data_IF_016281014452
#
_entry.id   IF_016281014452
#
_cell.length_a   1.000
_cell.length_b   1.000
_cell.length_c   1.000
_cell.angle_alpha   90.00
_cell.angle_beta   90.00
_cell.angle_gamma   90.00
#
_symmetry.space_group_name_H-M   'P 1'
#
loop_
_entity.id
_entity.type
_entity.pdbx_description
1 polymer ?
#
# COMPACT_ATOMS: atom_id res chain seq x y z
N UNK A 1 -27.51 22.25 11.26
CA UNK A 1 -27.41 23.43 10.84
C UNK A 1 -26.14 23.95 11.37
N UNK A 2 -24.55 23.67 11.41
CA UNK A 2 -24.08 24.02 12.15
C UNK A 2 -22.96 25.20 11.23
N UNK A 3 -23.10 26.37 11.29
CA UNK A 3 -22.12 27.44 10.37
C UNK A 3 -20.81 26.94 10.87
N UNK A 4 -19.91 26.48 9.94
CA UNK A 4 -18.72 26.16 10.14
C UNK A 4 -18.23 28.09 9.64
N UNK A 5 -17.26 28.41 10.58
CA UNK A 5 -16.56 29.61 10.96
C UNK A 5 -15.02 28.98 9.97
N UNK A 6 -15.43 29.78 8.76
CA UNK A 6 -14.19 29.70 7.85
C UNK A 6 -13.00 30.80 8.54
N UNK A 7 -12.70 30.01 8.87
CA UNK A 7 -10.87 30.81 9.81
C UNK A 7 -10.48 31.59 8.33
N UNK A 8 -10.68 33.09 8.87
CA UNK A 8 -10.01 33.70 7.77
C UNK A 8 -8.55 33.60 8.10
N UNK A 9 -7.30 33.20 6.92
CA UNK A 9 -6.61 33.33 7.18
C UNK A 9 -5.81 35.15 7.24
N UNK A 10 -5.14 35.17 8.55
CA UNK A 10 -4.86 36.75 8.33
C UNK A 10 -3.70 36.86 7.41
N UNK A 11 -3.77 36.96 6.06
CA UNK A 11 -2.79 38.00 5.49
C UNK A 11 -2.51 39.06 6.36
N UNK A 12 -1.49 39.03 6.89
CA UNK A 12 -0.95 40.13 7.33
C UNK A 12 -0.55 40.90 6.25
N UNK A 13 -1.80 41.61 5.84
CA UNK A 13 -1.62 42.77 5.11
C UNK A 13 -0.75 43.92 6.11
N UNK A 14 -0.25 44.13 6.04
CA UNK A 14 0.76 45.44 6.45
C UNK A 14 0.30 46.32 5.37
N UNK A 15 -0.95 46.95 6.01
CA UNK A 15 -1.19 48.47 5.85
C UNK A 15 -0.04 49.82 6.17
N UNK A 16 0.92 49.20 5.34
CA UNK A 16 2.13 51.10 5.35
C UNK A 16 0.78 51.89 4.12
N UNK A 17 0.16 52.68 5.43
CA UNK A 17 -0.52 53.63 5.00
C UNK A 17 0.54 54.82 5.26
N UNK A 18 1.13 55.27 3.56
CA UNK A 18 1.94 56.47 3.69
C UNK A 18 2.35 56.57 2.13
N UNK A 19 1.67 57.79 1.51
CA UNK A 19 1.79 58.78 0.48
C UNK A 19 1.73 57.45 -0.81
N UNK A 20 0.83 58.18 -1.53
CA UNK A 20 0.78 58.14 -2.88
C UNK A 20 1.73 57.84 -4.06
N UNK A 21 1.90 56.36 -3.73
CA UNK A 21 2.80 55.39 -5.14
C UNK A 21 1.31 54.37 -5.16
N UNK A 22 0.85 54.40 -6.56
CA UNK A 22 -0.01 53.30 -6.95
C UNK A 22 0.40 51.85 -6.57
N UNK A 23 0.36 51.35 -5.74
CA UNK A 23 0.02 49.87 -5.27
C UNK A 23 0.65 48.86 -6.89
N UNK A 24 2.05 48.37 -7.07
CA UNK A 24 1.76 47.93 -8.24
C UNK A 24 0.78 46.72 -7.99
N UNK A 25 0.08 46.11 -8.82
CA UNK A 25 -0.73 44.81 -9.07
C UNK A 25 -0.16 43.74 -9.15
N UNK A 26 0.52 42.89 -7.87
CA UNK A 26 1.12 41.33 -8.42
C UNK A 26 0.38 40.89 -9.46
N UNK A 27 0.94 40.49 -10.34
CA UNK A 27 0.23 39.97 -11.55
C UNK A 27 1.70 38.85 -11.56
N UNK A 28 1.03 37.66 -12.03
CA UNK A 28 2.09 36.31 -12.71
C UNK A 28 1.64 36.37 -14.21
N UNK A 29 2.22 36.03 -15.06
CA UNK A 29 1.88 35.43 -16.72
C UNK A 29 1.19 34.20 -16.70
N UNK A 30 0.67 33.38 -17.32
CA UNK A 30 0.25 32.78 -17.32
C UNK A 30 1.01 31.13 -17.78
N UNK A 31 2.01 31.84 -18.14
CA UNK A 31 3.49 30.95 -18.06
C UNK A 31 3.83 30.59 -16.68
N UNK A 32 4.08 31.44 -16.18
CA UNK A 32 4.78 31.66 -14.28
C UNK A 32 3.70 31.05 -13.51
N UNK A 33 2.13 30.74 -13.68
CA UNK A 33 1.23 30.37 -13.33
C UNK A 33 1.44 28.74 -13.28
N UNK A 34 1.36 28.44 -14.78
CA UNK A 34 1.24 26.93 -15.11
C UNK A 34 2.98 26.70 -14.69
N UNK A 35 3.85 27.26 -14.60
CA UNK A 35 4.84 26.44 -14.18
C UNK A 35 5.21 26.44 -12.38
N UNK A 36 4.63 27.43 -11.63
CA UNK A 36 4.23 27.47 -10.23
C UNK A 36 3.19 26.32 -10.08
N UNK A 37 2.13 25.94 -10.43
CA UNK A 37 1.18 25.04 -10.31
C UNK A 37 1.46 23.79 -10.34
N UNK A 38 2.60 23.50 -11.46
CA UNK A 38 3.12 22.14 -11.68
C UNK A 38 4.21 21.80 -10.50
N UNK A 39 4.98 22.57 -10.23
CA UNK A 39 6.50 22.46 -9.02
C UNK A 39 5.27 22.38 -7.87
N UNK A 40 4.32 22.89 -7.35
CA UNK A 40 3.02 22.77 -6.32
C UNK A 40 2.28 21.39 -6.32
N UNK A 41 2.09 20.56 -7.33
CA UNK A 41 1.89 19.98 -7.86
C UNK A 41 2.42 18.33 -7.96
N UNK A 42 3.81 18.83 -8.42
CA UNK A 42 5.10 17.76 -8.11
C UNK A 42 5.74 17.35 -6.76
N UNK A 43 5.26 18.32 -5.77
CA UNK A 43 6.28 18.37 -4.62
C UNK A 43 5.15 17.97 -3.64
N UNK A 44 3.78 18.17 -3.64
CA UNK A 44 2.55 17.49 -3.12
C UNK A 44 2.47 16.18 -3.46
N UNK A 45 3.04 15.76 -4.62
CA UNK A 45 2.94 14.75 -5.14
C UNK A 45 4.13 13.47 -4.33
N UNK A 46 5.17 14.03 -4.27
CA UNK A 46 6.65 13.50 -4.09
C UNK A 46 6.31 13.64 -2.29
N UNK A 47 5.67 14.18 -1.61
CA UNK A 47 5.13 13.93 -0.54
C UNK A 47 3.57 13.04 0.00
N UNK A 48 2.99 12.56 -0.96
CA UNK A 48 1.97 11.74 -1.15
C UNK A 48 0.73 13.15 -0.39
N UNK A 49 0.84 14.29 -1.11
CA UNK A 49 0.08 14.86 -0.78
C UNK A 49 -1.09 15.32 -1.55
N UNK A 50 -2.34 15.12 -1.78
CA UNK A 50 -3.48 15.74 -2.66
C UNK A 50 -3.75 17.59 -2.16
N UNK A 51 -4.09 18.37 -3.12
CA UNK A 51 -4.54 19.39 -2.41
C UNK A 51 -5.49 19.68 -3.27
N UNK A 52 -6.42 21.02 -2.84
CA UNK A 52 -8.19 21.39 -4.07
C UNK A 52 -7.34 22.27 -4.93
N UNK A 53 -7.40 21.86 -5.77
CA UNK A 53 -6.87 23.17 -7.25
C UNK A 53 -7.58 24.10 -7.41
N UNK A 54 -9.27 24.63 -7.04
CA UNK A 54 -9.47 25.26 -7.21
C UNK A 54 -9.40 26.01 -5.80
N UNK A 55 -8.96 25.86 -4.70
CA UNK A 55 -8.07 26.46 -3.84
C UNK A 55 -6.66 27.45 -4.42
N UNK A 56 -6.14 26.83 -5.76
CA UNK A 56 -5.19 27.35 -5.63
C UNK A 56 -5.11 28.91 -5.75
N UNK A 57 -3.49 29.75 -5.17
CA UNK A 57 -4.18 30.92 -5.21
C UNK A 57 -2.31 31.04 -5.26
N UNK A 58 -1.81 32.43 -5.56
CA UNK A 58 -0.62 33.36 -5.49
C UNK A 58 -0.75 34.43 -5.38
N UNK A 59 -0.08 34.73 -4.60
CA UNK A 59 0.39 36.33 -3.40
C UNK A 59 1.56 36.71 -3.74
N UNK A 60 2.51 37.61 -4.17
CA UNK A 60 3.42 38.46 -3.28
C UNK A 60 3.76 37.97 -2.13
N UNK A 61 4.97 37.88 -1.44
CA UNK A 61 4.94 37.65 0.06
C UNK A 61 6.45 37.62 0.22
N UNK A 62 6.61 37.84 1.60
CA UNK A 62 8.06 37.99 2.46
C UNK A 62 8.56 36.82 2.87
N UNK A 63 9.40 36.61 3.27
CA UNK A 63 10.14 35.52 3.72
C UNK A 63 10.05 35.67 5.15
N UNK A 64 9.51 35.01 6.21
CA UNK A 64 10.08 35.82 7.46
C UNK A 64 11.33 35.90 7.73
N UNK A 65 11.59 36.80 8.81
CA UNK A 65 12.83 36.97 9.25
C UNK A 65 13.06 36.06 10.21
N UNK A 66 14.79 35.27 10.13
CA UNK A 66 14.83 34.01 10.47
C UNK A 66 15.34 34.24 12.32
N UNK A 67 14.29 34.48 13.16
CA UNK A 67 14.61 34.54 14.63
C UNK A 67 13.68 33.48 15.21
N UNK A 68 14.10 33.32 16.51
CA UNK A 68 13.67 31.97 17.61
C UNK A 68 11.71 32.33 17.24
N UNK A 69 11.47 33.19 17.23
CA UNK A 69 9.56 33.56 16.48
C UNK A 69 9.13 32.44 15.64
N UNK A 70 10.17 32.38 14.66
CA UNK A 70 9.61 31.99 13.29
C UNK A 70 11.18 30.59 12.95
N UNK A 71 11.29 30.16 13.93
CA UNK A 71 12.19 28.58 14.17
C UNK A 71 11.56 27.83 13.34
N UNK A 72 10.31 27.32 13.97
CA UNK A 72 9.39 26.45 13.20
C UNK A 72 8.96 26.62 12.14
N UNK A 73 9.38 27.65 11.36
CA UNK A 73 8.79 27.72 10.22
C UNK A 73 10.31 27.18 9.38
N UNK A 74 11.35 27.83 9.77
CA UNK A 74 12.30 27.42 8.87
C UNK A 74 12.77 25.63 9.20
N UNK A 75 12.18 24.88 10.52
CA UNK A 75 12.33 24.01 10.62
C UNK A 75 11.59 22.89 9.76
N UNK A 76 10.06 23.62 9.58
CA UNK A 76 9.25 22.83 9.01
C UNK A 76 9.77 22.67 7.27
N UNK A 77 10.31 23.50 7.04
CA UNK A 77 11.10 24.14 5.41
C UNK A 77 12.18 22.57 5.14
N UNK A 78 12.90 23.35 6.30
CA UNK A 78 13.99 22.42 5.84
C UNK A 78 14.30 21.03 6.44
N UNK A 79 13.15 20.21 6.90
CA UNK A 79 12.63 18.47 6.55
C UNK A 79 12.45 18.02 5.14
N UNK A 80 12.02 19.13 4.82
CA UNK A 80 11.59 18.78 2.89
C UNK A 80 12.98 19.11 2.11
N UNK A 81 13.85 19.24 2.84
CA UNK A 81 15.09 19.48 2.15
C UNK A 81 15.39 21.22 1.14
N UNK A 82 14.49 22.07 1.63
CA UNK A 82 14.64 23.49 1.40
C UNK A 82 14.73 24.25 2.57
N UNK A 83 16.47 25.32 2.17
CA UNK A 83 16.99 26.28 3.35
C UNK A 83 16.55 27.11 3.12
N UNK A 84 15.47 27.81 3.83
CA UNK A 84 14.52 28.81 3.82
C UNK A 84 15.94 29.88 4.55
N UNK A 85 16.73 29.87 5.43
CA UNK A 85 17.27 30.88 5.95
C UNK A 85 17.96 31.83 5.33
N UNK A 86 18.44 31.49 4.01
CA UNK A 86 19.32 32.55 2.74
C UNK A 86 18.29 33.39 2.41
N UNK A 87 17.18 32.99 2.49
CA UNK A 87 16.34 33.84 1.94
C UNK A 87 15.04 35.04 3.25
N UNK A 88 15.66 34.99 4.04
CA UNK A 88 15.32 35.63 5.41
C UNK A 88 14.74 37.15 5.16
N UNK A 89 13.78 37.66 4.89
CA UNK A 89 13.41 39.36 4.68
C UNK A 89 13.13 39.37 3.42
N UNK A 90 13.26 38.69 2.33
CA UNK A 90 13.77 39.13 0.68
C UNK A 90 11.64 38.34 0.84
N UNK A 91 11.58 39.31 -0.81
CA UNK A 91 10.23 39.36 -1.12
C UNK A 91 10.33 38.31 -2.40
N UNK A 92 8.68 36.87 -2.39
CA UNK A 92 8.90 36.20 -2.95
C UNK A 92 7.81 35.86 -3.81
N UNK A 93 7.75 35.12 -4.28
CA UNK A 93 5.94 34.54 -4.86
C UNK A 93 5.40 33.24 -3.89
N UNK A 94 4.53 33.53 -3.05
CA UNK A 94 3.71 32.41 -2.36
C UNK A 94 2.71 31.90 -2.61
N UNK A 95 2.74 30.87 -3.00
CA UNK A 95 1.60 29.43 -3.60
C UNK A 95 1.10 29.13 -2.67
N UNK A 96 -0.16 29.34 -2.47
CA UNK A 96 -1.11 28.39 -1.37
C UNK A 96 -2.00 27.57 -1.89
N UNK A 97 -2.37 26.50 -1.35
CA UNK A 97 -3.84 25.29 -1.67
C UNK A 97 -3.76 25.02 -0.51
N UNK A 98 -5.24 24.52 -0.74
CA UNK A 98 -5.85 23.10 0.66
C UNK A 98 -5.23 22.08 0.24
N UNK A 99 -4.36 21.79 1.49
CA UNK A 99 -4.31 20.38 1.43
C UNK A 99 -5.27 19.70 2.05
N UNK A 100 -5.24 18.56 1.43
CA UNK A 100 -6.83 17.74 1.20
C UNK A 100 -6.10 16.11 1.93
N UNK A 101 -6.67 15.80 3.41
CA UNK A 101 -6.76 14.26 3.92
C UNK A 101 -7.42 13.42 3.18
N UNK A 102 -7.15 12.11 2.58
CA UNK A 102 -7.96 11.45 1.67
C UNK A 102 -9.46 10.97 2.20
N UNK A 103 -9.83 11.73 3.21
CA UNK A 103 -11.78 11.82 3.37
C UNK A 103 -11.91 12.63 2.55
N UNK A 104 -11.08 13.52 1.19
CA UNK A 104 -11.53 14.82 0.95
C UNK A 104 -11.52 16.29 2.50
N UNK A 105 -11.60 16.22 3.42
CA UNK A 105 -11.26 16.90 4.46
C UNK A 105 -10.06 17.74 4.20
N UNK A 106 -10.33 19.11 4.31
CA UNK A 106 -9.06 20.27 4.53
C UNK A 106 -7.84 19.66 5.84
N UNK A 107 -6.55 19.50 5.33
CA UNK A 107 -6.04 19.13 6.57
C UNK A 107 -5.12 20.88 6.98
N UNK A 108 -4.68 21.25 6.30
CA UNK A 108 -4.74 22.29 5.85
C UNK A 108 -4.53 23.67 5.09
N UNK A 109 -3.20 24.19 4.64
CA UNK A 109 -2.77 25.13 3.75
C UNK A 109 -0.91 24.91 3.44
N UNK A 110 -1.41 24.30 2.43
CA UNK A 110 0.06 23.34 1.48
C UNK A 110 0.49 25.76 1.20
N UNK A 111 1.83 26.15 1.72
CA UNK A 111 2.97 26.71 0.87
C UNK A 111 3.76 26.68 0.80
N UNK A 112 4.20 27.13 -0.89
CA UNK A 112 5.26 27.11 -2.12
C UNK A 112 5.95 28.65 -1.89
N UNK A 113 7.18 28.80 -1.75
CA UNK A 113 7.81 29.88 -1.96
C UNK A 113 8.77 29.18 -2.92
N UNK A 114 8.60 30.99 -4.06
CA UNK A 114 9.42 30.88 -5.16
C UNK A 114 9.94 32.17 -4.77
N UNK A 115 11.59 31.76 -5.47
CA UNK A 115 12.29 32.62 -5.63
C UNK A 115 12.66 32.64 -7.51
N UNK A 116 12.65 33.84 -8.72
CA UNK A 116 12.20 33.46 -9.85
C UNK A 116 11.27 32.29 -10.14
N UNK A 117 12.22 31.63 -10.95
CA UNK A 117 11.19 30.44 -11.32
C UNK A 117 11.62 28.74 -10.52
N UNK A 118 11.99 28.98 -9.54
CA UNK A 118 12.82 28.12 -8.32
C UNK A 118 11.47 28.29 -7.48
N UNK A 119 11.34 26.99 -6.98
CA UNK A 119 10.94 26.58 -5.91
C UNK A 119 11.67 26.31 -4.82
N UNK A 120 11.86 27.04 -3.81
CA UNK A 120 13.12 27.27 -2.59
C UNK A 120 12.58 27.33 -1.30
N UNK A 121 11.25 26.94 -1.22
CA UNK A 121 10.47 26.24 0.18
C UNK A 121 9.08 26.01 -0.04
N UNK A 122 9.01 24.63 0.84
CA UNK A 122 7.58 24.00 1.24
C UNK A 122 7.41 23.67 2.58
N UNK A 123 6.14 24.25 2.84
CA UNK A 123 5.65 23.29 4.65
C UNK A 123 4.15 23.35 4.44
N UNK A 124 3.23 23.16 5.41
CA UNK A 124 2.16 23.20 5.30
C UNK A 124 1.34 23.98 6.59
N UNK A 125 0.56 24.75 6.70
CA UNK A 125 0.18 25.00 7.75
C UNK A 125 -1.38 24.39 8.16
N UNK A 126 -1.17 24.45 9.82
CA UNK A 126 -2.27 22.88 9.96
C UNK A 126 -3.38 24.09 10.42
N UNK A 127 -4.62 22.81 9.98
CA UNK A 127 -6.11 23.87 10.02
C UNK A 127 -6.21 23.67 11.37
N UNK A 128 -6.08 23.42 11.99
CA UNK A 128 -6.68 23.30 13.92
C UNK A 128 -6.25 24.54 14.87
N UNK A 129 -4.80 24.34 14.65
CA UNK A 129 -3.43 24.83 15.49
C UNK A 129 -2.91 26.15 14.51
N UNK A 130 -3.01 26.22 13.52
CA UNK A 130 -1.91 27.43 13.03
C UNK A 130 -0.32 27.56 12.89
N UNK A 131 -0.12 25.83 13.23
CA UNK A 131 1.29 25.23 13.19
C UNK A 131 2.13 25.39 12.32
N UNK A 132 3.73 25.38 12.05
CA UNK A 132 4.09 25.11 10.81
C UNK A 132 4.25 23.44 10.98
N UNK A 133 4.14 22.42 9.50
CA UNK A 133 4.58 21.69 9.75
C UNK A 133 5.17 21.32 8.08
N UNK A 134 5.98 20.25 8.16
CA UNK A 134 6.94 19.97 7.34
C UNK A 134 6.04 19.04 6.73
N UNK A 135 6.04 18.69 5.41
CA UNK A 135 5.01 18.14 4.44
C UNK A 135 5.44 16.66 5.19
N UNK A 136 6.82 15.99 5.99
CA UNK A 136 7.02 15.05 5.99
C UNK A 136 6.68 14.48 7.32
N UNK A 137 5.69 15.39 8.24
CA UNK A 137 5.29 15.22 8.98
C UNK A 137 3.82 15.07 9.67
N UNK A 138 3.10 15.07 7.78
CA UNK A 138 2.03 14.64 8.21
C UNK A 138 1.83 12.98 8.55
N UNK A 139 0.60 13.38 8.47
CA UNK A 139 -0.28 11.81 9.49
C UNK A 139 -0.57 10.73 7.64
N UNK A 140 0.03 10.26 6.64
CA UNK A 140 -0.25 10.23 5.80
C UNK A 140 -1.70 9.20 5.31
N UNK A 141 -2.04 8.56 6.35
CA UNK A 141 -3.00 7.44 6.23
C UNK A 141 -4.12 7.74 7.88
N UNK A 142 -5.50 8.55 7.86
CA UNK A 142 -6.02 9.05 8.22
C UNK A 142 -7.47 8.59 8.19
N UNK A 143 -7.53 7.06 9.23
CA UNK A 143 -9.00 6.46 8.81
C UNK A 143 -9.98 6.74 9.84
N UNK A 144 -10.98 6.25 10.00
CA UNK A 144 -12.29 6.53 10.56
C UNK A 144 -11.93 5.39 12.03
N UNK A 145 -10.91 4.24 12.04
CA UNK A 145 -10.50 3.29 12.04
C UNK A 145 -9.75 3.05 13.53
N UNK A 146 -9.20 1.84 14.39
CA UNK A 146 -8.12 2.29 15.24
C UNK A 146 -6.91 1.96 14.65
N UNK A 147 -6.28 2.71 15.63
CA UNK A 147 -4.41 2.53 15.58
C UNK A 147 -4.00 1.92 16.51
N UNK A 148 -3.06 1.23 16.23
CA UNK A 148 -2.28 0.24 17.31
C UNK A 148 -1.14 1.77 17.90
N UNK A 149 -1.06 2.10 19.32
CA UNK A 149 -0.12 2.54 20.54
C UNK A 149 0.81 2.05 19.96
N UNK A 150 2.48 2.39 19.28
CA UNK A 150 3.80 1.77 19.69
C UNK A 150 4.06 2.01 21.11
N UNK A 151 3.70 2.49 22.02
CA UNK A 151 3.39 2.61 23.58
C UNK A 151 3.39 1.31 24.44
N UNK A 152 1.78 1.00 23.75
CA UNK A 152 1.26 0.29 24.24
C UNK A 152 1.20 -1.02 23.52
N UNK A 153 2.20 -1.38 22.76
CA UNK A 153 2.37 -2.90 21.82
C UNK A 153 2.88 -3.97 23.29
N UNK A 154 1.64 -4.85 23.07
CA UNK A 154 2.21 -5.81 24.04
C UNK A 154 2.09 -6.88 23.21
N UNK A 155 3.33 -7.73 22.90
CA UNK A 155 3.49 -8.76 21.80
C UNK A 155 2.76 -9.65 21.08
N UNK A 156 2.63 -10.29 19.99
CA UNK A 156 1.82 -11.94 19.72
C UNK A 156 1.15 -11.76 20.73
N UNK A 157 0.01 -11.89 21.28
CA UNK A 157 -1.36 -12.58 22.28
C UNK A 157 -0.35 -14.54 22.33
N UNK A 158 -0.32 -14.70 23.59
CA UNK A 158 0.78 -16.00 23.64
C UNK A 158 -0.63 -17.03 23.75
N UNK A 159 -2.24 -16.86 23.78
CA UNK A 159 -2.84 -17.94 23.94
C UNK A 159 -3.20 -18.40 22.57
N UNK A 160 -2.53 -19.06 22.17
CA UNK A 160 -2.32 -19.95 20.92
C UNK A 160 -1.96 -21.45 21.15
N UNK A 161 -2.36 -22.25 20.84
CA UNK A 161 -2.18 -23.57 20.54
C UNK A 161 -1.36 -23.58 19.78
N UNK A 162 0.19 -24.26 20.20
CA UNK A 162 0.51 -24.73 18.45
C UNK A 162 0.87 -26.08 18.93
N UNK A 163 0.65 -26.31 17.27
CA UNK A 163 0.71 -28.12 16.86
C UNK A 163 2.22 -27.97 15.43
N UNK A 164 2.55 -28.85 16.00
CA UNK A 164 3.84 -28.60 14.59
C UNK A 164 3.46 -29.26 13.37
N UNK A 165 3.19 -28.50 12.23
CA UNK A 165 2.93 -28.66 10.83
C UNK A 165 4.05 -28.63 9.84
N UNK A 166 4.02 -29.52 8.93
CA UNK A 166 4.95 -29.12 7.38
C UNK A 166 3.80 -27.84 6.77
N UNK A 167 4.62 -27.23 5.59
CA UNK A 167 3.64 -26.37 4.71
C UNK A 167 4.88 -26.42 3.69
N UNK A 168 4.06 -26.45 1.96
CA UNK A 168 4.61 -26.07 0.58
C UNK A 168 6.02 -25.45 0.68
N UNK A 169 6.78 -25.75 0.23
CA UNK A 169 8.60 -25.05 0.00
C UNK A 169 8.31 -23.31 -0.72
N UNK A 170 7.43 -22.98 -1.01
CA UNK A 170 7.19 -22.21 -1.72
C UNK A 170 6.02 -20.87 -1.22
N UNK A 171 5.97 -21.51 0.14
CA UNK A 171 4.72 -20.67 1.20
C UNK A 171 3.04 -20.45 0.19
N UNK A 172 2.72 -19.82 0.90
CA UNK A 172 1.17 -19.75 0.59
C UNK A 172 1.02 -18.09 -0.05
N UNK A 173 -0.06 -18.38 -1.67
CA UNK A 173 -0.43 -17.18 -2.00
C UNK A 173 -1.28 -16.96 -1.74
N UNK A 174 -2.41 -17.74 -1.62
CA UNK A 174 -3.58 -16.95 -1.59
C UNK A 174 -4.88 -18.17 -0.61
N UNK A 175 -5.56 -17.38 -0.14
CA UNK A 175 -6.80 -18.30 1.09
C UNK A 175 -8.11 -17.87 0.19
N UNK A 176 -8.74 -19.07 0.44
CA UNK A 176 -10.30 -18.92 0.32
C UNK A 176 -11.04 -19.83 0.97
N UNK A 177 -12.58 -19.61 1.11
CA UNK A 177 -13.25 -20.75 1.40
C UNK A 177 -13.87 -22.24 0.58
N UNK A 178 -14.38 -23.51 0.53
CA UNK A 178 -14.92 -24.04 -0.06
C UNK A 178 -16.32 -23.98 0.12
N UNK A 179 -17.54 -24.32 -0.49
CA UNK A 179 -18.64 -24.26 -0.37
C UNK A 179 -19.61 -24.95 0.99
N UNK A 180 -18.46 -25.92 1.73
CA UNK A 180 -18.84 -26.28 2.86
C UNK A 180 -17.93 -25.32 4.10
N UNK A 181 -17.49 -24.46 3.80
CA UNK A 181 -16.72 -23.52 4.33
C UNK A 181 -15.43 -23.74 4.86
N UNK A 182 -14.63 -25.04 4.44
CA UNK A 182 -13.41 -25.34 4.61
C UNK A 182 -12.32 -24.47 4.12
N UNK A 183 -11.42 -23.73 5.23
CA UNK A 183 -10.39 -22.78 4.02
C UNK A 183 -9.59 -23.67 3.60
N UNK A 184 -9.45 -23.40 2.40
CA UNK A 184 -8.47 -23.02 1.18
C UNK A 184 -7.23 -22.30 1.41
N UNK A 185 -5.97 -23.06 0.98
CA UNK A 185 -4.65 -22.35 0.80
C UNK A 185 -4.22 -22.75 -0.31
N UNK A 186 -3.43 -21.95 -1.51
CA UNK A 186 -3.10 -21.86 -2.75
C UNK A 186 -1.35 -22.09 -2.34
N UNK A 187 -0.54 -22.82 -3.17
CA UNK A 187 0.34 -22.73 -3.04
C UNK A 187 1.33 -23.16 -4.44
N UNK A 188 1.99 -22.55 -5.03
CA UNK A 188 3.32 -22.85 -6.20
C UNK A 188 4.12 -23.51 -5.71
N UNK A 189 4.09 -24.81 -6.23
CA UNK A 189 5.27 -25.66 -6.58
C UNK A 189 5.23 -25.76 -7.90
N UNK A 190 6.80 -26.46 -8.40
CA UNK A 190 7.25 -27.39 -9.43
C UNK A 190 6.54 -26.58 -11.26
N UNK A 191 6.20 -25.46 -10.64
CA UNK A 191 5.37 -25.04 -12.03
C UNK A 191 3.68 -25.12 -11.84
N UNK A 192 3.37 -26.11 -10.61
CA UNK A 192 2.11 -26.24 -10.95
C UNK A 192 1.41 -25.29 -9.32
N UNK A 193 -0.01 -25.60 -9.30
CA UNK A 193 -0.73 -25.21 -8.12
C UNK A 193 -0.88 -26.25 -7.26
N UNK A 194 -0.82 -26.09 -6.13
CA UNK A 194 -1.30 -27.25 -5.01
C UNK A 194 -2.08 -26.52 -3.59
N UNK A 195 -3.25 -27.16 -3.89
CA UNK A 195 -4.41 -26.54 -3.01
C UNK A 195 -4.51 -27.51 -1.72
N UNK A 196 -4.50 -26.76 -0.50
CA UNK A 196 -4.47 -27.65 0.61
C UNK A 196 -5.92 -26.94 1.14
N UNK A 197 -6.39 -27.87 1.73
CA UNK A 197 -7.59 -27.92 2.60
C UNK A 197 -7.65 -28.01 3.95
N UNK A 198 -7.78 -27.25 4.91
CA UNK A 198 -7.83 -27.20 6.41
C UNK A 198 -9.27 -27.73 6.73
N UNK A 199 -8.81 -28.70 7.68
CA UNK A 199 -9.77 -29.48 8.36
C UNK A 199 -9.39 -30.50 9.18
N UNK A 200 -10.35 -30.61 10.29
CA UNK A 200 -10.13 -31.33 11.38
C UNK A 200 -8.25 -31.06 12.10
N UNK A 201 -8.17 -29.64 12.09
CA UNK A 201 -6.88 -29.04 12.92
C UNK A 201 -5.92 -29.53 11.82
N UNK A 202 -6.01 -29.83 10.46
CA UNK A 202 -4.65 -30.19 9.98
C UNK A 202 -5.07 -29.79 8.15
N UNK A 203 -3.52 -29.01 8.09
CA UNK A 203 -3.78 -28.55 6.41
C UNK A 203 -3.50 -29.81 5.86
N UNK A 204 -4.71 -30.53 4.44
CA UNK A 204 -3.89 -31.32 3.75
C UNK A 204 -4.25 -31.42 2.05
N UNK A 205 -3.04 -31.35 1.43
CA UNK A 205 -2.96 -31.69 0.25
C UNK A 205 -4.50 -31.98 -0.49
N UNK A 206 -5.04 -31.06 -0.81
CA UNK A 206 -6.06 -31.55 -1.77
C UNK A 206 -6.56 -31.91 -3.21
N UNK A 207 -5.49 -31.02 -3.61
CA UNK A 207 -5.48 -30.72 -5.30
C UNK A 207 -4.31 -30.29 -5.69
N UNK A 208 -4.09 -31.26 -7.04
CA UNK A 208 -2.73 -30.35 -7.73
C UNK A 208 -3.25 -30.46 -9.25
N UNK A 209 -2.69 -29.00 -9.36
CA UNK A 209 -3.34 -28.58 -11.02
C UNK A 209 -1.81 -28.43 -11.64
N UNK A 210 -2.07 -29.42 -13.24
CA UNK A 210 -0.71 -29.31 -13.65
C UNK A 210 -0.86 -28.77 -14.95
N UNK A 211 -0.47 -28.31 -15.75
CA UNK A 211 -0.42 -27.25 -17.04
C UNK A 211 -0.02 -28.26 -18.10
N UNK A 212 0.03 -27.89 -19.23
CA UNK A 212 0.56 -28.73 -20.12
C UNK A 212 1.93 -28.51 -20.16
N UNK A 213 2.43 -29.06 -21.53
CA UNK A 213 4.01 -28.57 -21.49
C UNK A 213 4.90 -27.48 -21.84
N UNK A 214 5.36 -27.00 -21.15
CA UNK A 214 6.07 -26.01 -21.32
C UNK A 214 5.30 -24.62 -20.87
N UNK A 215 4.23 -24.83 -19.86
CA UNK A 215 3.44 -23.85 -19.09
C UNK A 215 3.77 -23.92 -17.73
N UNK A 216 3.97 -23.25 -16.93
CA UNK A 216 4.28 -23.20 -15.45
C UNK A 216 3.11 -22.03 -14.63
N UNK A 217 2.76 -22.50 -13.86
CA UNK A 217 1.85 -21.72 -13.03
C UNK A 217 2.65 -20.23 -12.02
N UNK A 218 2.64 -18.84 -12.83
CA UNK A 218 3.44 -17.80 -11.98
C UNK A 218 3.16 -17.30 -10.74
N UNK A 219 1.80 -17.70 -10.65
CA UNK A 219 0.97 -16.57 -9.85
C UNK A 219 -1.02 -17.07 -9.66
N UNK A 220 -1.56 -17.55 -8.33
CA UNK A 220 -2.76 -17.79 -8.41
C UNK A 220 -3.30 -17.42 -7.17
N UNK A 221 -4.21 -16.78 -7.29
CA UNK A 221 -5.90 -16.09 -6.24
C UNK A 221 -7.10 -16.83 -6.66
N UNK A 222 -7.14 -16.67 -5.01
CA UNK A 222 -8.74 -16.87 -5.09
C UNK A 222 -9.89 -15.65 -5.01
N UNK A 223 -10.81 -15.88 -5.70
CA UNK A 223 -11.90 -14.89 -5.28
C UNK A 223 -13.28 -15.52 -5.51
N UNK A 224 -14.28 -14.66 -5.07
CA UNK A 224 -15.43 -15.11 -4.17
C UNK A 224 -15.80 -15.51 -5.93
N UNK A 225 -16.60 -16.83 -5.94
CA UNK A 225 -17.76 -17.21 -6.17
C UNK A 225 -18.89 -17.64 -5.97
N UNK A 226 -20.12 -17.92 -7.35
CA UNK A 226 -21.61 -18.34 -6.52
C UNK A 226 -21.47 -19.34 -5.33
N UNK A 227 -20.47 -20.35 -5.50
CA UNK A 227 -20.40 -21.62 -4.71
C UNK A 227 -19.21 -21.76 -3.25
N UNK A 228 -18.77 -20.66 -3.16
CA UNK A 228 -17.75 -20.55 -2.54
C UNK A 228 -16.71 -19.85 -3.14
N UNK A 229 -15.23 -20.30 -2.93
CA UNK A 229 -14.13 -19.54 -3.97
C UNK A 229 -13.78 -20.01 -5.17
N UNK A 230 -13.93 -19.69 -5.92
CA UNK A 230 -12.81 -20.00 -7.00
C UNK A 230 -11.79 -19.45 -7.52
N UNK A 231 -11.11 -20.28 -7.92
CA UNK A 231 -9.80 -20.04 -8.27
C UNK A 231 -9.04 -19.49 -9.57
N UNK A 232 -8.01 -18.26 -10.07
CA UNK A 232 -7.43 -17.66 -11.20
C UNK A 232 -6.18 -18.00 -10.75
N UNK A 233 -5.68 -18.52 -12.03
CA UNK A 233 -4.17 -19.06 -12.48
C UNK A 233 -3.50 -18.34 -13.55
N UNK A 234 -2.53 -17.42 -13.12
CA UNK A 234 -1.33 -16.85 -14.25
C UNK A 234 -0.31 -18.27 -14.98
N UNK A 235 -0.47 -18.65 -16.13
CA UNK A 235 0.51 -19.03 -16.58
C UNK A 235 1.08 -18.57 -17.60
N UNK A 236 2.49 -18.84 -17.64
CA UNK A 236 3.92 -18.55 -18.22
C UNK A 236 4.24 -19.24 -19.20
N UNK A 237 4.77 -19.16 -19.88
CA UNK A 237 5.71 -20.40 -20.27
C UNK A 237 7.42 -19.88 -20.31
N UNK A 238 8.53 -20.24 -20.11
CA UNK A 238 9.72 -20.18 -19.65
C UNK A 238 10.86 -20.73 -20.95
N UNK A 239 11.42 -19.80 -20.80
CA UNK A 239 12.29 -20.04 -22.13
C UNK A 239 13.93 -19.57 -21.36
N UNK A 240 14.81 -20.99 -21.71
CA UNK A 240 16.06 -20.20 -21.41
C UNK A 240 17.21 -20.08 -22.50
N UNK A 241 17.42 -19.39 -22.57
CA UNK A 241 18.37 -18.06 -23.58
C UNK A 241 19.66 -18.75 -23.30
N UNK A 242 20.96 -19.10 -23.62
CA UNK A 242 22.16 -19.19 -23.61
C UNK A 242 22.77 -20.84 -23.01
N UNK A 243 23.96 -20.37 -22.01
CA UNK A 243 24.55 -21.30 -21.55
C UNK A 243 25.88 -21.13 -20.66
N UNK A 244 25.99 -21.43 -20.07
CA UNK A 244 26.40 -21.44 -18.87
C UNK A 244 26.33 -19.72 -18.21
N UNK A 245 27.41 -19.41 -17.67
CA UNK A 245 27.27 -17.87 -17.32
C UNK A 245 26.64 -16.75 -18.14
N UNK A 246 26.17 -16.80 -18.87
CA UNK A 246 25.58 -16.23 -19.84
C UNK A 246 24.09 -17.11 -20.01
N UNK A 247 23.39 -17.52 -19.16
CA UNK A 247 22.05 -17.91 -19.33
C UNK A 247 20.96 -17.08 -18.91
N UNK A 248 20.39 -16.44 -19.85
CA UNK A 248 19.17 -15.91 -19.48
C UNK A 248 17.51 -16.77 -19.39
N UNK A 249 16.91 -16.63 -18.02
CA UNK A 249 15.64 -16.94 -18.32
C UNK A 249 14.80 -15.60 -18.92
N UNK A 250 14.14 -15.87 -19.77
CA UNK A 250 12.97 -15.01 -20.03
C UNK A 250 11.23 -15.92 -19.55
N UNK A 251 10.36 -15.26 -18.70
CA UNK A 251 9.13 -15.59 -19.10
C UNK A 251 8.15 -14.80 -19.29
N UNK A 252 7.25 -15.23 -20.36
CA UNK A 252 6.11 -14.81 -20.93
C UNK A 252 4.94 -14.92 -20.07
N UNK A 253 4.15 -14.14 -19.70
CA UNK A 253 2.43 -14.75 -19.55
C UNK A 253 1.64 -14.56 -20.69
N UNK A 254 0.88 -16.18 -20.60
CA UNK A 254 0.47 -16.78 -21.91
C UNK A 254 -1.00 -16.23 -21.70
N UNK A 255 -1.62 -16.38 -20.36
CA UNK A 255 -2.91 -16.62 -19.88
C UNK A 255 -3.23 -16.77 -18.47
N UNK A 256 -4.94 -16.43 -18.02
CA UNK A 256 -5.36 -16.45 -16.72
C UNK A 256 -6.37 -18.34 -17.25
N UNK A 257 -6.26 -18.62 -16.10
CA UNK A 257 -7.16 -20.06 -16.37
C UNK A 257 -8.32 -19.67 -15.11
N UNK A 258 -9.35 -20.22 -15.10
CA UNK A 258 -10.25 -20.48 -14.00
C UNK A 258 -10.63 -22.24 -13.85
N UNK A 259 -11.14 -21.94 -12.42
CA UNK A 259 -11.14 -23.23 -12.40
C UNK A 259 -12.49 -22.53 -10.72
N UNK A 260 -13.18 -23.28 -10.67
CA UNK A 260 -14.87 -23.41 -10.03
C UNK A 260 -14.71 -23.87 -8.60
N UNK A 261 -15.69 -23.59 -7.44
CA UNK A 261 -15.72 -23.93 -6.20
C UNK A 261 -15.02 -25.68 -6.21
N UNK A 262 -15.14 -26.34 -7.09
CA UNK A 262 -14.60 -27.67 -6.79
C UNK A 262 -13.59 -28.28 -7.18
N UNK A 263 -12.43 -27.05 -7.44
CA UNK A 263 -11.47 -27.16 -8.62
C UNK A 263 -11.19 -27.53 -10.09
N UNK A 264 -12.12 -27.56 -10.63
CA UNK A 264 -12.40 -27.78 -11.93
C UNK A 264 -12.48 -26.81 -12.83
N UNK A 265 -11.44 -27.11 -13.82
CA UNK A 265 -11.34 -26.32 -14.73
C UNK A 265 -12.59 -25.69 -15.68
N UNK A 266 -12.82 -24.55 -15.98
CA UNK A 266 -13.91 -24.13 -16.80
C UNK A 266 -13.25 -23.69 -17.84
N UNK A 267 -14.56 -23.54 -18.39
CA UNK A 267 -14.23 -23.20 -20.37
C UNK A 267 -13.56 -21.40 -20.33
N UNK A 268 -13.70 -20.92 -19.57
CA UNK A 268 -13.29 -19.20 -19.27
C UNK A 268 -11.62 -19.27 -19.30
N UNK A 269 -11.23 -18.54 -20.10
CA UNK A 269 -9.59 -18.39 -19.88
C UNK A 269 -9.51 -16.64 -20.65
N UNK A 270 -8.35 -16.15 -19.95
CA UNK A 270 -8.00 -14.50 -20.59
C UNK A 270 -6.86 -14.51 -20.98
N UNK A 271 -6.51 -15.16 -22.08
CA UNK A 271 -5.21 -14.94 -22.78
C UNK A 271 -4.27 -12.89 -22.91
N UNK A 272 -3.21 -13.50 -22.24
CA UNK A 272 -2.51 -12.06 -21.98
C UNK A 272 -1.20 -12.21 -22.63
N UNK A 273 -0.89 -11.03 -23.13
CA UNK A 273 0.24 -10.57 -23.99
C UNK A 273 0.95 -9.65 -23.49
N UNK A 274 1.80 -9.99 -22.30
CA UNK A 274 2.84 -9.70 -21.36
C UNK A 274 3.61 -10.53 -21.01
N UNK A 275 5.13 -9.44 -20.76
CA UNK A 275 6.63 -10.43 -20.53
C UNK A 275 6.85 -10.06 -19.42
N UNK A 276 5.69 -9.36 -18.52
CA UNK A 276 6.42 -9.31 -16.79
C UNK A 276 4.57 -8.75 -15.93
N UNK A 277 4.19 -10.17 -16.38
CA UNK A 277 2.68 -10.21 -15.89
C UNK A 277 3.73 -10.72 -14.08
N UNK A 278 3.23 -10.32 -13.34
CA UNK A 278 3.34 -10.42 -11.92
C UNK A 278 2.04 -11.13 -10.78
N UNK A 279 2.36 -10.49 -9.89
CA UNK A 279 1.05 -10.65 -9.20
C UNK A 279 -0.17 -10.82 -9.52
N UNK A 280 -0.70 -11.77 -9.04
CA UNK A 280 -2.92 -11.61 -9.04
C UNK A 280 -2.76 -11.95 -7.72
N UNK A 281 -4.23 -10.60 -7.57
CA UNK A 281 -4.70 -10.64 -6.64
C UNK A 281 -6.59 -10.80 -6.88
N UNK A 282 -7.26 -10.55 -5.88
CA UNK A 282 -8.59 -10.48 -6.11
C UNK A 282 -9.22 -9.58 -4.54
N UNK A 283 -10.21 -8.55 -5.20
CA UNK A 283 -11.07 -7.83 -4.54
C UNK A 283 -12.38 -8.54 -4.57
N UNK A 284 -13.43 -9.23 -4.28
CA UNK A 284 -14.55 -10.23 -3.96
C UNK A 284 -14.43 -11.04 -5.33
N UNK A 285 -14.91 -10.13 -6.59
CA UNK A 285 -15.53 -11.49 -7.89
C UNK A 285 -14.30 -10.11 -8.91
N UNK A 286 -13.77 -9.90 -8.19
CA UNK A 286 -12.83 -8.87 -9.57
C UNK A 286 -11.44 -9.14 -9.40
N UNK A 287 -10.74 -9.19 -10.07
CA UNK A 287 -9.52 -9.60 -10.76
C UNK A 287 -8.23 -8.07 -10.67
N UNK A 288 -6.76 -8.29 -10.21
CA UNK A 288 -6.27 -7.19 -10.58
C UNK A 288 -5.06 -8.17 -10.97
N UNK A 289 -4.31 -7.92 -11.76
CA UNK A 289 -3.19 -8.22 -12.52
C UNK A 289 -2.35 -7.48 -12.39
N UNK A 290 -0.95 -7.59 -11.95
CA UNK A 290 0.09 -6.60 -12.27
C UNK A 290 1.26 -6.64 -13.26
N UNK A 291 1.44 -5.96 -14.32
CA UNK A 291 2.34 -5.84 -15.53
C UNK A 291 3.42 -4.08 -15.41
N UNK A 292 4.25 -4.63 -14.99
CA UNK A 292 5.25 -3.44 -14.93
C UNK A 292 4.79 -3.01 -14.11
N UNK A 293 4.06 -1.87 -14.31
CA UNK A 293 4.25 -0.81 -13.78
C UNK A 293 2.49 -0.57 -13.73
N UNK A 294 1.54 -1.35 -14.24
CA UNK A 294 0.48 -1.51 -14.61
C UNK A 294 -0.32 -2.13 -13.62
N UNK A 295 -1.33 -2.18 -13.35
CA UNK A 295 -2.68 -2.62 -12.66
C UNK A 295 -3.64 -2.83 -13.57
N UNK A 296 -3.78 -4.13 -14.22
CA UNK A 296 -5.13 -4.26 -15.20
C UNK A 296 -6.03 -4.79 -14.12
N UNK A 297 -7.28 -4.37 -14.48
CA UNK A 297 -8.78 -4.84 -13.83
C UNK A 297 -9.51 -5.69 -14.99
N UNK A 298 -9.93 -6.75 -13.75
CA UNK A 298 -10.30 -7.65 -14.95
C UNK A 298 -12.14 -8.26 -14.26
N UNK A 299 -13.29 -8.25 -14.80
CA UNK A 299 -14.60 -8.31 -13.93
C UNK A 299 -15.07 -9.61 -14.78
N UNK A 300 -16.13 -10.17 -14.61
CA UNK A 300 -16.75 -11.10 -15.02
C UNK A 300 -18.23 -10.65 -15.33
N UNK A 301 -18.78 -10.82 -16.45
CA UNK A 301 -19.93 -9.99 -17.33
C UNK A 301 -20.78 -10.98 -17.59
N UNK A 302 -21.75 -10.90 -18.43
CA UNK A 302 -22.31 -12.23 -18.98
C UNK A 302 -21.90 -12.85 -20.35
N UNK A 303 -21.05 -12.19 -20.73
CA UNK A 303 -20.01 -12.94 -21.66
C UNK A 303 -18.75 -13.20 -21.19
N UNK A 304 -18.81 -13.89 -19.71
CA UNK A 304 -17.32 -14.45 -19.40
C UNK A 304 -15.95 -12.94 -18.81
N UNK A 305 -15.07 -12.86 -18.73
CA UNK A 305 -14.02 -12.07 -18.33
C UNK A 305 -13.95 -11.45 -18.95
N UNK A 306 -13.77 -10.25 -18.52
CA UNK A 306 -13.40 -8.83 -19.15
C UNK A 306 -12.07 -7.93 -18.76
N UNK A 307 -10.89 -6.95 -19.92
CA UNK A 307 -10.44 -6.27 -19.06
C UNK A 307 -11.36 -5.03 -19.05
N UNK A 308 -11.57 -4.37 -17.60
CA UNK A 308 -12.28 -3.08 -17.05
C UNK A 308 -11.72 -1.82 -17.08
N UNK A 309 -10.37 -2.10 -17.47
CA UNK A 309 -9.01 -0.59 -17.69
C UNK A 309 -8.10 -1.70 -16.76
N UNK A 310 -7.28 -0.24 -16.21
CA UNK A 310 -5.99 0.05 -15.70
C UNK A 310 -5.29 1.10 -15.35
N UNK A 311 -4.65 0.98 -14.60
CA UNK A 311 -4.13 2.34 -13.47
C UNK A 311 -2.51 1.88 -13.88
N UNK A 312 -2.12 2.76 -13.78
CA UNK A 312 -0.27 3.02 -14.10
C UNK A 312 0.27 3.90 -12.56
N UNK A 313 1.51 2.35 -12.14
CA UNK A 313 1.72 3.09 -11.42
C UNK A 313 3.22 3.20 -11.58
N UNK A 314 4.03 4.07 -10.44
CA UNK A 314 5.45 4.61 -10.59
C UNK A 314 6.69 3.67 -10.75
N UNK A 315 5.86 2.67 -10.09
CA UNK A 315 6.71 1.23 -10.10
C UNK A 315 6.04 0.03 -10.44
N UNK A 316 7.23 -0.81 -10.40
CA UNK A 316 6.75 -2.17 -10.68
C UNK A 316 5.69 -2.76 -9.38
N UNK A 317 5.07 -3.82 -9.43
CA UNK A 317 4.65 -4.46 -8.85
C UNK A 317 4.54 -6.02 -8.75
N UNK A 318 5.35 -6.76 -7.91
CA UNK A 318 5.92 -8.11 -7.88
C UNK A 318 4.51 -8.81 -6.81
N UNK A 319 4.01 -7.69 -5.75
CA UNK A 319 2.80 -8.51 -4.93
C UNK A 319 2.23 -7.40 -4.84
N UNK A 320 0.64 -8.05 -4.50
CA UNK A 320 -0.48 -7.57 -3.70
C UNK A 320 -0.99 -8.03 -2.99
N UNK A 321 -1.65 -7.23 -1.69
CA UNK A 321 -2.11 -7.78 -0.49
C UNK A 321 -3.19 -6.53 -0.56
N UNK A 322 -4.67 -7.49 -0.48
CA UNK A 322 -5.81 -6.59 0.02
C UNK A 322 -6.39 -6.65 1.06
N UNK A 323 -6.48 -5.58 2.38
CA UNK A 323 -6.70 -6.09 3.14
C UNK A 323 -7.65 -4.79 3.81
N UNK A 324 -8.61 -4.91 4.77
CA UNK A 324 -8.91 -3.94 5.77
C UNK A 324 -8.11 -4.09 6.95
N UNK A 325 -7.78 -3.06 7.01
CA UNK A 325 -6.16 -3.28 7.88
C UNK A 325 -6.69 -2.46 9.54
N UNK A 326 -7.20 -1.35 9.54
CA UNK A 326 -7.93 -0.79 10.71
C UNK A 326 -9.37 -1.24 10.94
N UNK A 327 -10.41 -2.52 10.18
CA UNK A 327 -11.25 -2.96 10.54
C UNK A 327 -12.63 -1.70 10.12
N UNK A 328 -12.33 -0.69 9.42
CA UNK A 328 -13.22 0.57 9.06
C UNK A 328 -14.02 0.28 7.69
N UNK A 329 -14.03 -1.16 7.27
CA UNK A 329 -14.51 -1.93 6.04
C UNK A 329 -14.10 -1.40 4.57
N UNK A 330 -12.86 -0.45 4.57
CA UNK A 330 -12.70 0.08 3.67
C UNK A 330 -11.16 -0.55 3.19
N UNK A 331 -11.28 -1.13 2.01
CA UNK A 331 -9.55 -2.04 1.61
C UNK A 331 -8.71 -1.65 1.70
N UNK A 332 -7.42 -1.41 2.22
CA UNK A 332 -6.39 -1.09 2.07
C UNK A 332 -5.21 -2.21 0.86
N UNK A 333 -4.33 -1.85 0.34
CA UNK A 333 -3.84 -2.22 -1.06
C UNK A 333 -1.93 -2.02 -0.70
N UNK A 334 -1.58 -3.24 0.04
CA UNK A 334 -0.08 -3.33 0.23
C UNK A 334 0.16 -4.00 -1.08
N UNK A 335 1.26 -2.72 -1.93
CA UNK A 335 2.16 -3.47 -3.10
C UNK A 335 3.55 -3.62 -2.83
N UNK A 336 4.19 -4.07 -3.48
CA UNK A 336 5.71 -4.05 -3.47
C UNK A 336 6.31 -4.59 -4.83
N UNK A 337 7.46 -3.60 -4.80
CA UNK A 337 8.12 -3.98 -6.18
C UNK A 337 9.75 -5.49 -5.71
N UNK A 338 9.55 -5.98 -4.20
CA UNK A 338 10.26 -6.68 -3.74
C UNK A 338 11.37 -5.78 -3.13
N UNK A 339 11.94 -4.64 -3.47
CA UNK A 339 12.44 -3.98 -2.34
C UNK A 339 12.10 -3.13 -1.60
N UNK A 340 10.91 -2.36 -1.70
CA UNK A 340 10.20 -1.26 -1.34
C UNK A 340 8.60 -1.99 -1.26
N UNK A 341 8.07 -1.35 0.10
CA UNK A 341 6.39 -1.49 0.67
C UNK A 341 5.64 0.10 0.43
N UNK A 342 4.96 -0.55 -0.08
CA UNK A 342 4.12 0.56 -0.47
C UNK A 342 2.56 0.32 -0.10
N UNK A 343 1.84 1.56 0.78
CA UNK A 343 0.54 1.47 1.51
C UNK A 343 -0.42 2.20 0.49
N UNK A 344 -1.54 1.85 -0.36
CA UNK A 344 -2.23 2.64 -1.25
C UNK A 344 -3.53 2.71 -0.77
N UNK A 345 -4.47 3.06 -1.39
CA UNK A 345 -6.08 3.50 -0.95
C UNK A 345 -6.57 3.66 -2.81
N UNK A 346 -7.50 2.88 -3.07
CA UNK A 346 -8.04 3.24 -4.15
C UNK A 346 -9.07 4.09 -4.18
N UNK A 347 -9.77 4.72 -4.99
CA UNK A 347 -10.89 5.75 -4.97
C UNK A 347 -11.18 5.60 -6.56
N UNK A 348 -12.05 4.49 -6.55
CA UNK A 348 -12.74 4.12 -8.61
C UNK A 348 -11.43 3.37 -8.66
N UNK A 349 -10.61 3.88 -9.82
CA UNK A 349 -9.92 2.91 -10.37
C UNK A 349 -8.55 3.56 -10.63
N UNK A 350 -8.61 4.84 -9.61
CA UNK A 350 -6.78 4.91 -9.38
C UNK A 350 -6.47 4.79 -7.96
N UNK A 351 -5.18 4.38 -7.32
CA UNK A 351 -4.34 4.10 -6.45
C UNK A 351 -3.86 5.78 -5.85
N UNK A 352 -3.83 5.92 -4.51
CA UNK A 352 -3.39 7.02 -4.20
C UNK A 352 -2.37 6.26 -3.17
N UNK A 353 -1.28 6.48 -3.28
CA UNK A 353 -0.24 5.90 -2.38
C UNK A 353 0.06 6.88 -1.07
N UNK A 354 -0.31 6.55 0.04
CA UNK A 354 -0.72 6.94 1.15
C UNK A 354 0.77 6.75 2.35
N UNK A 355 1.70 5.99 1.93
CA UNK A 355 2.62 5.35 2.70
C UNK A 355 3.94 4.48 1.88
N UNK A 356 5.01 4.36 1.86
CA UNK A 356 5.70 3.92 2.19
C UNK A 356 6.80 3.68 2.22
N UNK A 357 7.83 2.44 2.20
CA UNK A 357 9.45 2.23 3.43
C UNK A 357 9.86 1.63 2.04
N UNK A 358 11.33 1.62 2.66
CA UNK A 358 12.57 0.81 1.63
C UNK A 358 12.62 -0.24 3.28
N UNK A 359 12.63 -1.86 2.41
CA UNK A 359 12.39 -3.08 2.51
C UNK A 359 13.65 -3.11 3.92
N UNK A 360 14.87 -2.43 2.66
CA UNK A 360 16.29 -2.67 3.51
C UNK A 360 16.90 -4.05 3.31
N UNK A 361 16.00 -4.77 2.44
CA UNK A 361 16.45 -6.20 2.50
C UNK A 361 16.70 -6.28 0.73
N UNK A 362 17.24 -7.21 -0.10
CA UNK A 362 17.52 -7.82 -1.74
C UNK A 362 16.49 -7.77 -2.55
N UNK A 363 15.80 -8.18 -1.34
CA UNK A 363 14.21 -9.05 -1.93
C UNK A 363 12.97 -9.50 -1.10
N UNK A 364 11.80 -9.17 -1.59
CA UNK A 364 10.95 -10.10 -0.64
C UNK A 364 11.10 -12.16 -1.01
N UNK A 365 10.97 -12.55 -0.25
CA UNK A 365 10.95 -14.26 -0.09
C UNK A 365 9.26 -14.18 -0.53
N UNK A 366 8.26 -14.03 0.12
CA UNK A 366 7.08 -14.49 -0.31
C UNK A 366 6.10 -13.30 -0.30
N UNK A 367 4.87 -13.82 -0.21
CA UNK A 367 3.51 -12.55 -0.26
C UNK A 367 3.91 -12.00 0.96
N UNK A 368 3.48 -10.45 1.02
CA UNK A 368 2.65 -9.92 2.08
C UNK A 368 1.72 -10.69 2.69
N UNK A 369 1.28 -10.28 4.23
CA UNK A 369 0.35 -10.98 4.58
C UNK A 369 -0.21 -10.06 5.45
N UNK A 370 -1.34 -10.45 6.23
CA UNK A 370 -1.36 -9.45 7.59
C UNK A 370 -2.49 -10.31 8.16
N UNK A 371 -2.80 -10.25 9.63
CA UNK A 371 -3.81 -10.50 10.68
C UNK A 371 -3.99 -9.32 11.79
N UNK A 372 -5.00 -9.94 12.53
CA UNK A 372 -5.25 -9.03 13.94
C UNK A 372 -4.86 -10.33 15.00
N UNK A 373 -3.29 -10.53 15.21
CA UNK A 373 -2.42 -12.08 16.25
C UNK A 373 -2.90 -11.39 17.53
N UNK A 374 -2.94 -10.19 17.60
CA UNK A 374 -2.70 -9.46 19.57
C UNK A 374 -4.13 -9.17 20.04
N UNK A 375 -5.69 -9.49 18.65
CA UNK A 375 -6.91 -9.32 18.84
C UNK A 375 -6.80 -7.31 18.84
N UNK A 376 -6.55 -6.71 18.59
CA UNK A 376 -6.91 -5.14 19.07
C UNK A 376 -7.71 -4.76 17.93
N UNK A 377 -8.13 -5.40 16.99
CA UNK A 377 -9.24 -4.89 15.87
C UNK A 377 -8.30 -4.50 14.78
N UNK A 378 -7.21 -4.25 14.73
CA UNK A 378 -5.98 -3.45 14.15
C UNK A 378 -5.37 -4.97 13.53
N UNK A 379 -5.16 -4.65 11.98
CA UNK A 379 -4.53 -5.92 11.77
C UNK A 379 -2.67 -5.53 11.67
N UNK A 380 -1.89 -6.28 11.86
CA UNK A 380 -0.84 -6.50 11.83
C UNK A 380 -0.26 -6.69 10.52
N UNK A 381 0.94 -5.99 9.38
CA UNK A 381 1.71 -6.32 8.77
C UNK A 381 2.59 -7.23 8.60
N UNK A 382 2.94 -8.35 7.90
CA UNK A 382 4.23 -8.98 7.19
C UNK A 382 4.98 -9.29 6.45
N UNK A 383 5.82 -9.21 6.05
CA UNK A 383 6.90 -9.11 5.19
C UNK A 383 7.86 -10.46 5.44
N UNK A 384 7.93 -11.27 5.00
CA UNK A 384 9.21 -12.24 4.66
C UNK A 384 10.37 -11.93 4.21
N UNK A 385 12.18 -11.99 4.34
CA UNK A 385 13.06 -11.36 3.62
C UNK A 385 13.42 -12.51 3.15
N UNK A 386 14.57 -12.40 1.92
CA UNK A 386 15.23 -13.68 2.05
C UNK A 386 16.27 -14.22 2.54
N UNK A 387 16.17 -13.51 3.32
CA UNK A 387 17.49 -14.23 4.35
C UNK A 387 16.75 -14.61 5.46
N UNK A 388 15.26 -14.90 5.34
CA UNK A 388 14.51 -16.31 6.20
C UNK A 388 13.40 -14.55 7.47
N UNK A 389 13.94 -13.75 7.33
CA UNK A 389 13.26 -13.37 8.42
C UNK A 389 12.21 -12.05 8.22
N UNK A 390 11.23 -12.58 9.47
CA UNK A 390 10.14 -11.86 9.41
C UNK A 390 10.03 -10.58 9.73
N UNK A 391 9.67 -9.42 8.86
CA UNK A 391 9.79 -8.09 9.55
C UNK A 391 7.94 -7.95 9.68
N UNK A 392 7.26 -7.41 11.20
CA UNK A 392 5.98 -7.14 11.57
C UNK A 392 6.43 -5.63 11.16
N UNK A 393 5.34 -4.84 10.71
CA UNK A 393 4.60 -3.67 10.42
C UNK A 393 3.48 -3.10 11.73
N UNK A 394 3.27 -2.36 12.22
CA UNK A 394 2.23 -1.85 12.75
C UNK A 394 1.27 -0.79 11.94
N UNK A 395 0.24 -0.47 12.24
CA UNK A 395 -0.63 0.58 11.46
C UNK A 395 -0.22 1.16 12.85
N UNK A 396 0.12 2.81 12.39
CA UNK A 396 0.14 3.59 13.19
C UNK A 396 -0.29 4.93 13.07
N UNK A 397 -0.66 5.92 13.71
CA UNK A 397 -1.33 7.11 13.08
C UNK A 397 -0.71 7.94 12.18
N UNK A 398 1.11 7.53 12.06
CA UNK A 398 2.14 7.97 10.70
C UNK A 398 2.40 7.00 9.37
N UNK A 399 1.22 6.06 9.83
CA UNK A 399 1.48 4.83 8.84
C UNK A 399 1.68 3.93 9.27
N UNK A 400 2.04 2.81 8.31
CA UNK A 400 3.24 1.31 8.77
C UNK A 400 4.70 1.76 9.23
N UNK A 401 5.04 1.37 11.18
CA UNK A 401 6.01 1.15 11.50
C UNK A 401 6.55 -0.15 11.52
N UNK A 402 7.77 -0.77 11.32
CA UNK A 402 8.84 -1.85 11.76
C UNK A 402 8.49 -1.71 13.18
N UNK A 403 7.88 -3.06 13.53
CA UNK A 403 8.32 -3.51 15.28
C UNK A 403 9.45 -4.75 15.42
N UNK A 404 10.64 -4.05 15.76
CA UNK A 404 11.90 -4.54 15.96
C UNK A 404 12.15 -5.64 16.90
N UNK A 405 10.40 -5.62 17.82
CA UNK A 405 10.50 -6.38 19.17
C UNK A 405 9.91 -7.88 18.70
N UNK A 406 10.41 -8.91 19.16
CA UNK A 406 9.64 -10.04 19.15
C UNK A 406 8.73 -11.10 18.30
N UNK A 407 9.38 -10.66 16.80
CA UNK A 407 9.04 -11.81 16.48
C UNK A 407 9.48 -12.88 16.71
N UNK A 408 8.66 -13.82 17.29
CA UNK A 408 9.39 -15.39 17.73
C UNK A 408 10.33 -15.62 15.82
N UNK A 409 11.19 -16.35 16.39
CA UNK A 409 11.98 -16.55 14.99
C UNK A 409 11.24 -17.28 13.98
N UNK A 410 10.84 -16.70 13.32
CA UNK A 410 9.48 -17.20 11.87
C UNK A 410 10.54 -16.40 10.39
N UNK A 411 10.26 -16.94 10.11
CA UNK A 411 10.78 -16.87 8.76
C UNK A 411 10.03 -16.18 7.90
N UNK A 412 9.06 -17.22 8.11
CA UNK A 412 7.23 -16.19 7.76
C UNK A 412 5.98 -16.61 8.28
N UNK A 413 4.93 -15.75 8.24
CA UNK A 413 3.85 -15.77 9.08
C UNK A 413 2.69 -15.57 8.07
N UNK A 414 1.47 -16.51 7.87
CA UNK A 414 0.94 -16.72 7.33
C UNK A 414 -0.72 -16.32 8.19
N UNK A 415 -1.08 -15.29 8.47
CA UNK A 415 -2.57 -15.36 9.34
C UNK A 415 -3.75 -15.74 8.25
N UNK A 416 -4.15 -16.47 9.24
CA UNK A 416 -6.08 -16.30 8.95
C UNK A 416 -6.95 -17.14 9.28
N UNK A 417 -8.17 -17.00 9.99
CA UNK A 417 -8.92 -17.23 10.63
C UNK A 417 -9.04 -18.84 9.76
N UNK A 418 -9.03 -19.91 10.59
CA UNK A 418 -8.79 -21.11 9.45
C UNK A 418 -9.95 -22.16 10.13
N UNK A 419 -10.49 -21.70 11.30
CA UNK A 419 -11.55 -22.58 12.22
C UNK A 419 -13.03 -22.18 11.68
N UNK A 420 -13.04 -20.58 11.49
CA UNK A 420 -14.19 -19.21 10.97
C UNK A 420 -14.80 -19.25 12.40
N UNK A 421 -13.88 -19.05 13.37
CA UNK A 421 -14.46 -18.66 14.49
C UNK A 421 -14.39 -17.14 15.10
N UNK A 422 -13.75 -16.54 14.30
CA UNK A 422 -13.52 -14.78 13.99
C UNK A 422 -12.25 -14.31 14.90
N UNK A 423 -11.58 -15.23 14.64
CA UNK A 423 -10.03 -14.66 15.47
C UNK A 423 -9.06 -14.97 14.38
N UNK A 424 -8.03 -14.69 14.00
CA UNK A 424 -6.98 -15.18 13.67
C UNK A 424 -5.86 -15.82 13.37
N UNK A 425 -5.85 -17.13 13.31
CA UNK A 425 -4.71 -18.31 13.36
C UNK A 425 -3.75 -17.91 12.55
N UNK A 426 -2.86 -18.73 12.84
CA UNK A 426 -1.70 -18.44 11.35
C UNK A 426 -1.06 -19.63 11.39
N UNK A 427 0.10 -20.03 10.72
CA UNK A 427 1.10 -20.39 9.98
C UNK A 427 2.73 -19.56 10.49
N UNK A 428 2.84 -20.56 11.29
CA UNK A 428 4.63 -20.12 11.71
C UNK A 428 5.66 -21.10 10.77
N UNK A 429 5.98 -20.30 10.13
CA UNK A 429 7.01 -20.95 9.37
C UNK A 429 8.57 -20.89 10.11
N UNK A 430 9.39 -21.82 10.37
CA UNK A 430 10.39 -21.64 11.21
C UNK A 430 11.76 -22.02 10.59
N UNK A 431 11.41 -22.84 9.57
CA UNK A 431 12.37 -23.39 8.62
C UNK A 431 11.85 -23.86 7.64
N UNK A 432 12.66 -22.68 6.26
CA UNK A 432 11.63 -22.65 4.65
C UNK A 432 12.42 -23.85 4.30
N UNK A 433 14.23 -24.10 4.37
CA UNK A 433 14.70 -25.35 3.53
C UNK A 433 13.86 -26.75 3.92
N UNK A 434 13.56 -26.85 5.81
CA UNK A 434 13.35 -28.10 5.56
C UNK A 434 11.90 -28.20 6.04
N UNK A 435 11.22 -27.10 5.54
CA UNK A 435 9.47 -27.13 5.61
C UNK A 435 8.86 -27.39 6.86
N UNK A 436 9.57 -26.86 7.77
CA UNK A 436 9.06 -27.44 9.05
C UNK A 436 7.99 -25.72 9.53
N UNK A 437 7.16 -25.97 10.71
CA UNK A 437 6.56 -25.10 11.32
C UNK A 437 5.72 -25.70 11.96
N UNK A 438 4.98 -24.56 12.22
CA UNK A 438 3.95 -24.93 13.91
C UNK A 438 2.56 -24.19 12.93
N UNK A 439 1.11 -24.68 13.02
CA UNK A 439 -0.13 -24.43 13.48
C UNK A 439 -0.22 -23.62 14.36
N UNK A 440 -0.74 -23.00 14.98
CA UNK A 440 -0.55 -21.97 15.86
C UNK A 440 -2.48 -21.29 15.70
N UNK A 441 -3.24 -22.06 16.73
CA UNK A 441 -4.55 -21.56 16.54
C UNK A 441 -4.89 -20.76 17.84
N UNK A 442 -5.28 -19.84 17.66
CA UNK A 442 -6.31 -19.05 18.61
C UNK A 442 -7.18 -19.62 19.63
N UNK A 443 -7.06 -19.49 20.90
CA UNK A 443 -7.53 -19.89 21.49
C UNK A 443 -9.10 -18.54 22.28
N UNK A 444 -9.93 -18.97 22.34
CA UNK A 444 -10.95 -18.34 22.62
C UNK A 444 -10.88 -18.32 24.21
N UNK A 445 -11.02 -16.85 24.87
CA UNK A 445 -10.85 -16.64 26.24
C UNK A 445 -11.99 -17.63 26.97
N UNK A 446 -11.50 -18.32 27.83
CA UNK A 446 -12.75 -19.12 28.68
C UNK A 446 -13.26 -17.99 29.44
N UNK A 447 -14.66 -18.22 29.09
CA UNK A 447 -15.55 -17.33 29.75
C UNK A 447 -15.82 -17.37 31.30
#
# INVERSE_FOLDING_TARGET
MKKYLLCAVVMAALTLSACGQEEAVFTLTAAQQKQYTQQMEEVAEEYYWDFDGDSLRFAAGIVPENTEENADFFAACAETAHNMTSYASTEVVVGTANLMHYNGDAAGQLMCYFSGSSLIGVCYQGGYDNSWYSLNARNPYETNGNFQSYENWEGMNTDFSMTPASFPKEGFLSTGKDKDGNVLTASLQDGAVQIYRYQKGALRLWRTLTFGSGLEATSATFFDGAEGSELAVVLSSITEEGSGESEHVFTRSEKILFYDANMQKTSEEISLESNDAGALAAEGSKLMLSDDKTIQYYERGEGGWSNTGFTRLKHTVEYIHITDLDGNGVKEYLMSDGMDLYLYQKNDNNFRKIWSTHLGVESLYGPITSGDLNRDGVKEVYVCDMTGTTIRYLLTETGLRSSNEDIVYAQCIYPYDLNSDGLDDYWLVTDIEERNGSLCMAEQAAE
#
